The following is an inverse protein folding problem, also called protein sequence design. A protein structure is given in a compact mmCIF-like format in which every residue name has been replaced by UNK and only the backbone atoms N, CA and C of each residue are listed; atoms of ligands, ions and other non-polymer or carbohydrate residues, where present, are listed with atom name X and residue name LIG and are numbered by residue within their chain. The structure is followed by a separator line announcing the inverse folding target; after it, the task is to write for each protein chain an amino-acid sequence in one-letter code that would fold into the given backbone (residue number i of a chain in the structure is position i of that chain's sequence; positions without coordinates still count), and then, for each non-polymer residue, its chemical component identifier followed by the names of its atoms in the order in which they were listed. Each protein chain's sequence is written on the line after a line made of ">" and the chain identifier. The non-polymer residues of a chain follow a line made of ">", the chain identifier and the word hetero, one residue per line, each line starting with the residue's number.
data_IF_277054931256
#
_entry.id   IF_277054931256
#
_cell.length_a   1.000
_cell.length_b   1.000
_cell.length_c   1.000
_cell.angle_alpha   90.00
_cell.angle_beta   90.00
_cell.angle_gamma   90.00
#
_symmetry.space_group_name_H-M   'P 1'
#
loop_
_entity.id
_entity.type
_entity.pdbx_description
1 polymer ?
#
# COMPACT_ATOMS: atom_id res chain seq x y z
N UNK A 1 -38.58 -13.64 33.85
CA UNK A 1 -37.18 -13.43 34.63
C UNK A 1 -36.40 -13.50 33.27
N UNK A 2 -36.26 -12.41 32.25
CA UNK A 2 -35.21 -12.64 31.16
C UNK A 2 -33.41 -11.93 31.87
N UNK A 3 -33.06 -13.10 31.69
CA UNK A 3 -31.31 -12.45 32.24
C UNK A 3 -31.07 -12.53 30.78
N UNK A 4 -30.12 -11.13 30.65
CA UNK A 4 -29.67 -10.70 29.90
C UNK A 4 -28.16 -11.37 29.58
N UNK A 5 -28.24 -12.13 27.92
CA UNK A 5 -26.61 -12.55 27.80
C UNK A 5 -25.42 -11.62 28.41
N UNK A 6 -24.39 -12.04 28.62
CA UNK A 6 -23.22 -11.45 29.31
C UNK A 6 -22.13 -11.02 27.81
N UNK A 7 -22.32 -10.31 27.67
CA UNK A 7 -21.44 -9.76 26.79
C UNK A 7 -20.45 -10.24 26.34
N UNK A 8 -19.84 -11.03 25.68
CA UNK A 8 -18.53 -11.97 25.37
C UNK A 8 -17.92 -11.06 24.65
N UNK A 9 -16.45 -10.91 25.09
CA UNK A 9 -15.69 -9.91 24.49
C UNK A 9 -14.87 -10.71 23.97
N UNK A 10 -15.00 -10.77 22.44
CA UNK A 10 -13.95 -11.57 21.34
C UNK A 10 -12.44 -11.17 20.44
N UNK A 11 -11.73 -11.35 21.28
CA UNK A 11 -10.26 -10.78 20.45
C UNK A 11 -10.20 -11.72 19.37
N UNK A 12 -9.77 -11.06 17.80
CA UNK A 12 -8.42 -11.61 17.45
C UNK A 12 -7.02 -12.34 17.48
N UNK A 13 -7.20 -13.33 17.20
CA UNK A 13 -5.53 -13.81 17.36
C UNK A 13 -5.07 -14.53 16.33
N UNK A 14 -3.88 -14.75 16.22
CA UNK A 14 -2.70 -15.14 15.15
C UNK A 14 -3.46 -17.07 15.23
N UNK A 15 -3.75 -18.05 14.55
CA UNK A 15 -4.02 -19.05 14.28
C UNK A 15 -2.70 -19.44 14.75
N UNK A 16 -1.46 -19.30 14.78
CA UNK A 16 -0.04 -19.67 15.31
C UNK A 16 -0.21 -19.71 16.39
N UNK A 17 -1.00 -18.59 17.39
CA UNK A 17 -0.35 -18.54 18.78
C UNK A 17 -1.54 -19.40 19.04
N UNK A 18 -2.76 -20.71 18.85
CA UNK A 18 -3.63 -20.83 19.39
C UNK A 18 -2.96 -22.01 20.66
N UNK A 19 -3.57 -21.85 21.74
CA UNK A 19 -3.16 -22.91 22.89
C UNK A 19 -4.23 -23.93 23.39
N UNK A 20 -3.90 -24.97 23.72
CA UNK A 20 -4.97 -25.76 24.52
C UNK A 20 -5.49 -24.97 25.53
N UNK A 21 -6.74 -24.85 25.86
CA UNK A 21 -7.42 -23.80 26.94
C UNK A 21 -8.04 -22.84 25.76
N UNK A 22 -7.88 -22.24 24.92
CA UNK A 22 -8.46 -21.32 24.16
C UNK A 22 -10.02 -21.17 23.64
N UNK A 23 -10.79 -20.44 24.12
CA UNK A 23 -12.27 -20.81 23.51
C UNK A 23 -12.10 -20.07 22.62
N UNK A 24 -12.40 -21.42 21.22
CA UNK A 24 -12.61 -20.44 20.01
C UNK A 24 -14.18 -20.61 19.60
N UNK A 25 -14.03 -19.42 18.69
CA UNK A 25 -15.82 -19.23 17.86
C UNK A 25 -15.02 -20.29 16.51
N UNK A 26 -16.60 -21.17 17.01
CA UNK A 26 -16.74 -22.02 15.28
C UNK A 26 -17.09 -21.10 14.22
N UNK A 27 -17.35 -21.62 13.04
CA UNK A 27 -17.22 -20.92 11.80
C UNK A 27 -18.81 -20.29 11.94
N UNK A 28 -19.90 -21.43 12.84
CA UNK A 28 -21.13 -21.22 12.97
C UNK A 28 -21.27 -19.53 13.10
N UNK A 29 -20.14 -19.04 13.96
CA UNK A 29 -20.65 -17.55 14.49
C UNK A 29 -21.33 -17.27 15.73
N UNK A 30 -21.90 -18.60 15.97
CA UNK A 30 -22.79 -18.43 17.22
C UNK A 30 -22.44 -19.46 18.78
N UNK A 31 -21.46 -20.59 17.95
CA UNK A 31 -20.82 -21.70 19.10
C UNK A 31 -19.77 -21.12 19.69
N UNK A 32 -19.31 -21.89 20.75
CA UNK A 32 -17.88 -21.59 21.00
C UNK A 32 -17.47 -22.83 21.88
N UNK A 33 -16.05 -23.40 21.40
CA UNK A 33 -15.85 -24.88 21.98
C UNK A 33 -14.24 -24.56 22.27
N UNK A 34 -13.90 -25.08 23.58
CA UNK A 34 -12.72 -25.37 24.06
C UNK A 34 -11.83 -25.98 23.69
N UNK A 35 -10.07 -25.51 22.63
CA UNK A 35 -9.27 -26.58 21.92
C UNK A 35 -8.48 -27.28 23.50
N UNK A 36 -8.91 -28.53 22.87
CA UNK A 36 -8.50 -29.65 23.80
C UNK A 36 -6.89 -30.05 23.40
N UNK A 37 -6.33 -29.97 21.73
CA UNK A 37 -5.29 -29.93 21.07
C UNK A 37 -5.12 -29.63 19.99
N UNK A 38 -3.78 -28.98 19.90
CA UNK A 38 -3.17 -28.24 18.74
C UNK A 38 -2.52 -29.49 18.02
N UNK A 39 -2.24 -29.30 16.55
CA UNK A 39 -1.50 -30.33 16.23
C UNK A 39 -1.17 -29.00 14.46
N UNK A 40 0.35 -29.27 14.10
CA UNK A 40 0.46 -28.62 13.13
C UNK A 40 0.85 -29.62 11.60
N UNK A 41 0.15 -28.66 10.87
CA UNK A 41 0.41 -29.65 9.51
C UNK A 41 1.44 -29.03 8.50
N UNK A 42 2.62 -29.07 8.31
CA UNK A 42 3.29 -28.48 7.18
C UNK A 42 3.42 -28.75 5.80
N UNK A 43 3.20 -28.12 4.95
CA UNK A 43 3.15 -28.38 3.07
C UNK A 43 4.40 -28.90 2.51
N UNK A 44 4.84 -29.71 1.79
CA UNK A 44 5.60 -30.23 1.02
C UNK A 44 6.65 -29.44 0.93
N UNK A 45 6.73 -28.46 1.25
CA UNK A 45 8.05 -27.34 1.32
C UNK A 45 8.52 -27.31 3.31
N UNK A 46 7.90 -28.13 4.12
CA UNK A 46 8.30 -28.03 5.36
C UNK A 46 7.68 -26.77 6.23
N UNK A 47 6.97 -25.56 5.01
CA UNK A 47 6.22 -24.63 6.05
C UNK A 47 4.96 -24.77 6.98
N UNK A 48 4.68 -24.63 7.78
CA UNK A 48 3.44 -24.22 8.23
C UNK A 48 2.16 -24.17 7.46
N UNK A 49 1.36 -25.17 6.62
CA UNK A 49 0.44 -24.99 6.26
C UNK A 49 -1.39 -24.54 7.40
N UNK A 50 -1.66 -25.99 7.54
CA UNK A 50 -2.83 -25.94 8.75
C UNK A 50 -2.50 -26.26 10.36
N UNK A 51 -3.45 -25.82 10.64
CA UNK A 51 -3.09 -25.82 11.82
C UNK A 51 -4.63 -26.17 12.52
N UNK A 52 -4.48 -27.85 13.06
CA UNK A 52 -5.34 -28.86 13.08
C UNK A 52 -5.82 -28.95 14.83
N UNK A 53 -7.25 -28.05 15.16
CA UNK A 53 -7.61 -27.99 16.31
C UNK A 53 -8.41 -28.86 17.24
N UNK A 54 -8.40 -29.58 17.59
CA UNK A 54 -9.01 -30.52 18.28
C UNK A 54 -10.04 -29.92 19.89
N UNK A 55 -11.73 -30.26 19.61
CA UNK A 55 -12.52 -29.12 20.20
C UNK A 55 -13.08 -30.02 21.83
N UNK A 56 -13.34 -29.58 22.87
CA UNK A 56 -13.76 -30.26 23.59
C UNK A 56 -15.72 -31.33 23.04
N UNK A 57 -15.89 -30.78 22.22
CA UNK A 57 -17.15 -31.49 21.50
C UNK A 57 -16.99 -32.44 20.50
N UNK A 58 -15.70 -32.91 20.72
CA UNK A 58 -15.10 -34.45 19.95
C UNK A 58 -14.98 -33.97 18.08
N UNK A 59 -15.01 -32.99 17.97
CA UNK A 59 -15.15 -32.29 16.20
C UNK A 59 -13.59 -31.33 15.91
N UNK A 60 -12.82 -31.62 14.93
CA UNK A 60 -11.66 -31.08 14.57
C UNK A 60 -11.69 -30.07 13.92
N UNK A 61 -11.27 -28.54 13.79
CA UNK A 61 -11.47 -27.56 13.32
C UNK A 61 -9.92 -27.10 12.49
N UNK A 62 -10.10 -27.42 10.92
CA UNK A 62 -9.13 -26.95 10.50
C UNK A 62 -8.56 -25.69 9.80
N UNK A 63 -7.59 -24.91 10.07
CA UNK A 63 -7.30 -23.51 10.27
C UNK A 63 -5.73 -23.16 9.56
N UNK A 64 -6.35 -22.37 8.32
CA UNK A 64 -4.81 -22.09 7.94
C UNK A 64 -3.59 -21.01 8.47
N UNK A 65 -2.51 -22.03 8.71
CA UNK A 65 -1.64 -21.30 9.18
C UNK A 65 -1.30 -19.54 8.89
N UNK A 66 -0.97 -18.73 9.62
CA UNK A 66 -0.96 -17.44 9.45
C UNK A 66 -2.25 -16.39 9.28
N UNK A 67 -3.58 -17.34 9.68
CA UNK A 67 -4.67 -16.58 9.37
C UNK A 67 -5.43 -16.39 10.75
N UNK A 68 -6.27 -15.01 11.08
CA UNK A 68 -6.88 -14.82 12.34
C UNK A 68 -8.00 -15.82 12.57
N UNK A 69 -8.25 -15.80 14.30
CA UNK A 69 -9.48 -16.69 15.02
C UNK A 69 -9.70 -16.22 15.73
N UNK A 70 -11.18 -15.89 16.08
CA UNK A 70 -11.57 -15.25 17.43
C UNK A 70 -12.39 -16.05 18.65
N UNK A 71 -11.69 -15.95 19.20
CA UNK A 71 -11.48 -16.51 20.75
C UNK A 71 -12.09 -15.53 21.93
N UNK A 72 -12.89 -16.17 23.03
CA UNK A 72 -13.45 -15.77 24.15
C UNK A 72 -11.97 -15.06 25.09
N UNK A 73 -12.63 -14.16 25.46
CA UNK A 73 -11.25 -13.31 26.32
C UNK A 73 -12.07 -13.68 27.78
N UNK A 74 -10.96 -14.31 28.32
CA UNK A 74 -11.59 -14.64 29.49
C UNK A 74 -10.51 -14.29 30.29
N UNK A 75 -10.39 -13.11 30.26
CA UNK A 75 -9.34 -12.23 31.51
C UNK A 75 -9.36 -11.08 31.84
N UNK A 76 -10.66 -11.38 32.77
CA UNK A 76 -11.14 -10.31 33.93
C UNK A 76 -11.67 -11.15 35.49
N UNK A 77 -10.24 -11.43 35.96
CA UNK A 77 -10.01 -11.47 37.34
C UNK A 77 -8.60 -11.86 37.67
N UNK A 78 -7.84 -10.97 37.86
CA UNK A 78 -6.33 -11.24 38.76
C UNK A 78 -5.39 -9.92 38.76
N UNK A 79 -5.71 -8.91 38.32
CA UNK A 79 -4.36 -7.97 39.04
C UNK A 79 -3.56 -8.51 41.02
N UNK A 80 -2.35 -8.88 40.88
CA UNK A 80 -1.53 -7.99 41.57
C UNK A 80 -0.02 -8.11 41.37
N UNK A 81 0.68 -7.22 41.47
CA UNK A 81 2.06 -7.59 41.14
C UNK A 81 3.53 -7.56 42.36
N UNK A 82 4.36 -8.57 41.74
CA UNK A 82 5.81 -8.61 42.53
C UNK A 82 6.54 -8.73 41.43
N UNK A 83 8.12 -8.11 42.16
CA UNK A 83 9.17 -8.53 42.49
C UNK A 83 10.26 -9.63 42.10
N UNK A 84 11.41 -9.62 41.52
CA UNK A 84 12.38 -10.86 41.42
C UNK A 84 13.17 -10.98 40.61
N UNK A 85 13.72 -10.04 40.20
CA UNK A 85 15.31 -10.41 39.64
C UNK A 85 16.26 -11.03 40.77
N UNK A 86 17.07 -11.83 40.31
CA UNK A 86 18.42 -11.50 40.53
C UNK A 86 19.76 -11.83 39.45
N UNK A 87 20.56 -10.70 39.49
CA UNK A 87 22.10 -10.85 38.33
C UNK A 87 22.97 -11.88 39.20
N UNK A 88 23.78 -12.39 38.35
CA UNK A 88 24.93 -12.71 38.92
C UNK A 88 26.36 -12.38 38.52
N UNK A 89 27.13 -11.62 38.74
CA UNK A 89 28.58 -10.92 38.51
C UNK A 89 29.82 -11.90 37.98
N UNK A 90 30.59 -12.18 37.25
CA UNK A 90 31.77 -11.84 37.41
C UNK A 90 32.30 -12.71 37.31
N UNK A 91 33.66 -12.85 36.22
CA UNK A 91 34.80 -13.59 36.53
C UNK A 91 36.14 -12.71 35.35
N UNK A 92 36.65 -11.79 35.55
CA UNK A 92 38.00 -11.55 34.83
C UNK A 92 38.79 -12.74 35.20
N UNK A 93 40.16 -12.93 33.80
CA UNK A 93 41.28 -12.15 34.86
C UNK A 93 42.49 -11.73 33.53
N UNK A 94 43.30 -11.16 33.24
CA UNK A 94 44.77 -10.55 33.32
C UNK A 94 45.04 -11.00 31.54
N UNK A 95 45.90 -10.40 30.96
CA UNK A 95 46.89 -10.30 30.17
C UNK A 95 47.97 -10.88 30.55
N UNK A 96 48.52 -11.33 29.60
CA UNK A 96 49.71 -11.85 28.48
C UNK A 96 49.63 -12.12 27.35
N UNK A 97 50.70 -11.25 26.67
CA UNK A 97 51.49 -11.99 25.48
C UNK A 97 52.86 -12.41 25.33
N UNK A 98 53.50 -12.36 24.06
CA UNK A 98 52.99 -13.02 23.19
C UNK A 98 54.17 -14.20 22.79
N UNK A 99 54.12 -15.47 22.03
CA UNK A 99 54.76 -16.32 21.05
C UNK A 99 54.60 -16.86 19.75
N UNK A 100 55.45 -16.84 18.76
CA UNK A 100 54.89 -16.79 17.59
C UNK A 100 54.30 -18.10 16.52
N UNK A 101 53.66 -18.19 15.93
CA UNK A 101 53.42 -19.14 14.49
C UNK A 101 53.54 -20.40 13.93
N UNK A 102 53.15 -21.24 13.38
CA UNK A 102 52.81 -20.78 12.30
C UNK A 102 51.49 -21.11 11.28
N UNK A 103 51.51 -20.61 10.32
CA UNK A 103 50.29 -20.27 9.15
C UNK A 103 49.46 -21.60 8.65
N UNK A 104 48.03 -21.77 8.20
CA UNK A 104 47.13 -21.94 7.40
C UNK A 104 46.49 -20.84 6.44
N UNK A 105 46.47 -20.95 5.12
CA UNK A 105 46.27 -20.08 4.22
C UNK A 105 44.86 -19.17 4.05
N UNK A 106 44.86 -18.14 3.89
CA UNK A 106 43.95 -17.23 3.90
C UNK A 106 42.98 -17.24 2.43
N UNK A 107 41.78 -17.36 2.79
CA UNK A 107 40.87 -17.09 1.84
C UNK A 107 40.93 -15.61 1.80
N UNK A 108 41.22 -15.13 1.02
CA UNK A 108 41.06 -13.35 0.34
C UNK A 108 39.80 -13.80 -0.16
N UNK A 109 39.17 -13.19 0.84
CA UNK A 109 37.19 -12.28 0.88
C UNK A 109 37.46 -10.66 0.28
N UNK A 110 37.57 -9.99 -0.81
CA UNK A 110 37.78 -9.24 -1.28
C UNK A 110 36.65 -8.33 -0.27
N UNK A 111 36.76 -7.10 -0.05
CA UNK A 111 35.99 -6.59 1.00
C UNK A 111 34.62 -6.05 -0.03
N UNK A 112 34.07 -6.18 0.33
CA UNK A 112 32.76 -5.61 -0.32
C UNK A 112 33.02 -4.29 0.12
N UNK A 113 33.03 -3.81 -1.07
CA UNK A 113 32.68 -2.15 -1.49
C UNK A 113 31.50 -1.19 -0.66
N UNK A 114 32.21 -0.43 0.55
CA UNK A 114 31.07 0.39 1.10
C UNK A 114 29.72 0.66 0.22
N UNK A 115 28.75 -0.15 0.84
CA UNK A 115 27.01 0.13 0.68
C UNK A 115 27.16 1.61 1.07
N UNK A 116 26.88 2.54 -0.45
CA UNK A 116 26.17 4.14 -0.14
C UNK A 116 24.46 4.05 0.68
N UNK A 117 24.69 4.88 1.40
CA UNK A 117 23.24 4.75 1.98
C UNK A 117 22.06 4.74 1.57
N UNK A 118 21.47 3.66 1.42
CA UNK A 118 20.46 3.80 0.17
C UNK A 118 19.20 4.70 0.82
N UNK A 119 19.44 5.88 0.15
CA UNK A 119 18.43 7.34 0.25
C UNK A 119 17.94 6.66 -1.24
N UNK A 120 16.85 5.62 -0.87
CA UNK A 120 15.64 4.83 -1.53
C UNK A 120 14.53 6.12 -2.14
N UNK A 121 14.80 7.18 -1.89
CA UNK A 121 14.18 8.00 -2.35
C UNK A 121 14.48 9.73 -2.89
N UNK A 122 13.19 10.25 -3.22
CA UNK A 122 13.85 11.69 -3.57
C UNK A 122 14.54 12.77 -2.53
N UNK A 123 15.35 12.79 -2.89
CA UNK A 123 16.17 13.90 -1.80
C UNK A 123 15.45 14.85 -1.69
N UNK A 124 15.84 16.32 -0.56
CA UNK A 124 15.00 17.16 -0.23
C UNK A 124 15.28 18.37 -1.15
N UNK A 125 16.17 18.45 -1.92
CA UNK A 125 16.46 19.43 -3.31
C UNK A 125 15.57 18.93 -4.35
N UNK A 126 15.39 17.54 -4.95
CA UNK A 126 14.66 17.26 -5.80
C UNK A 126 12.82 17.34 -5.20
N UNK A 127 12.64 17.26 -3.83
CA UNK A 127 10.80 18.08 -3.25
C UNK A 127 10.82 19.77 -3.66
N UNK A 128 12.00 19.92 -3.53
CA UNK A 128 11.91 21.47 -3.32
C UNK A 128 11.25 21.58 -4.92
N UNK A 129 11.53 20.95 -5.93
CA UNK A 129 10.71 21.10 -7.12
C UNK A 129 9.32 21.22 -7.24
N UNK A 130 8.79 20.78 -6.25
CA UNK A 130 7.28 20.61 -6.54
C UNK A 130 6.50 21.82 -5.66
N UNK A 131 6.25 22.90 -6.12
CA UNK A 131 5.71 23.86 -5.45
C UNK A 131 5.03 23.90 -4.11
N UNK A 132 5.38 24.71 -3.58
CA UNK A 132 4.38 24.59 -2.22
C UNK A 132 3.13 25.63 -2.64
N UNK A 133 2.14 24.50 -1.75
CA UNK A 133 0.92 25.19 -1.92
C UNK A 133 0.38 26.16 -1.40
N UNK A 134 -0.54 27.43 -2.23
CA UNK A 134 -0.91 28.83 -2.08
C UNK A 134 -1.61 28.74 -1.20
N UNK A 135 -1.10 28.72 0.05
CA UNK A 135 -2.00 28.78 1.58
C UNK A 135 -2.07 27.29 2.14
N UNK A 136 -3.62 27.14 2.62
CA UNK A 136 -3.85 25.86 3.43
C UNK A 136 -4.50 25.09 2.53
N UNK A 137 -4.31 24.14 2.56
CA UNK A 137 -4.75 23.01 1.46
C UNK A 137 -6.52 23.04 1.08
N UNK A 138 -7.28 23.39 2.35
CA UNK A 138 -8.71 23.29 2.11
C UNK A 138 -8.53 24.87 0.88
N UNK A 139 -7.73 25.92 1.09
CA UNK A 139 -7.43 27.04 0.45
C UNK A 139 -7.67 26.78 -1.11
N UNK A 140 -6.47 25.82 -1.24
CA UNK A 140 -6.34 25.44 -2.55
C UNK A 140 -7.74 24.38 -3.68
N UNK A 141 -8.82 23.51 -2.87
CA UNK A 141 -9.62 23.50 -2.85
C UNK A 141 -10.46 24.27 -3.07
N UNK A 142 -11.02 25.03 -2.45
CA UNK A 142 -12.20 26.03 -2.49
C UNK A 142 -11.62 27.28 -4.01
N UNK A 143 -10.26 27.36 -4.01
CA UNK A 143 -9.80 28.22 -5.01
C UNK A 143 -10.49 27.41 -6.41
N UNK A 144 -10.28 26.06 -6.73
CA UNK A 144 -10.45 25.13 -7.67
C UNK A 144 -11.86 24.90 -7.97
N UNK A 145 -12.99 24.57 -6.40
CA UNK A 145 -14.35 25.51 -6.98
C UNK A 145 -14.30 26.44 -7.29
N UNK A 146 -13.60 27.71 -7.17
CA UNK A 146 -14.20 28.93 -7.74
C UNK A 146 -13.90 29.30 -9.35
N UNK A 147 -12.88 28.18 -8.91
CA UNK A 147 -12.52 28.41 -10.85
C UNK A 147 -13.79 27.89 -11.87
N UNK A 148 -14.38 27.34 -10.93
CA UNK A 148 -15.11 25.93 -11.74
C UNK A 148 -16.53 26.26 -11.06
N UNK A 149 -17.54 27.47 -11.14
CA UNK A 149 -18.89 27.60 -10.43
C UNK A 149 -19.53 26.59 -10.98
N UNK A 150 -19.95 26.03 -12.20
CA UNK A 150 -21.01 25.24 -12.67
C UNK A 150 -20.57 23.56 -12.71
N UNK A 151 -19.14 23.44 -12.51
CA UNK A 151 -18.65 22.14 -12.47
C UNK A 151 -19.17 21.42 -11.20
N UNK A 152 -20.89 20.76 -11.10
CA UNK A 152 -21.32 20.01 -9.80
C UNK A 152 -20.30 19.08 -9.06
N UNK A 153 -19.61 18.37 -10.31
CA UNK A 153 -19.15 17.05 -9.52
C UNK A 153 -17.96 17.58 -8.69
N UNK A 154 -17.21 18.94 -9.14
CA UNK A 154 -15.95 19.85 -8.12
C UNK A 154 -16.63 20.16 -7.18
N UNK A 155 -17.43 20.73 -7.33
CA UNK A 155 -17.98 21.72 -6.16
C UNK A 155 -18.91 20.76 -4.62
N UNK A 156 -19.24 19.25 -5.29
CA UNK A 156 -19.30 18.64 -4.49
C UNK A 156 -18.11 17.83 -4.04
N UNK A 157 -17.01 17.40 -4.56
CA UNK A 157 -15.83 17.00 -4.03
C UNK A 157 -15.39 18.37 -3.02
N UNK A 158 -15.51 19.49 -3.30
CA UNK A 158 -15.00 20.74 -2.48
C UNK A 158 -15.42 20.65 -1.25
N UNK A 159 -16.81 20.93 -1.08
CA UNK A 159 -17.89 21.50 -0.28
C UNK A 159 -17.67 19.90 0.75
N UNK A 160 -17.09 18.87 0.35
CA UNK A 160 -17.00 17.43 1.80
C UNK A 160 -15.31 18.09 1.69
N UNK A 161 -14.44 18.51 1.24
CA UNK A 161 -13.14 18.39 1.72
C UNK A 161 -12.68 19.69 2.03
N UNK A 162 -13.24 21.22 1.79
CA UNK A 162 -13.27 22.42 2.64
C UNK A 162 -13.91 22.61 3.95
N UNK A 163 -14.55 20.96 4.18
CA UNK A 163 -14.40 21.40 6.06
C UNK A 163 -13.70 20.67 6.81
N UNK A 164 -12.53 20.22 6.51
CA UNK A 164 -11.09 19.92 6.87
C UNK A 164 -10.54 18.51 6.07
N UNK A 165 -9.29 18.90 5.90
CA UNK A 165 -8.33 17.70 5.13
C UNK A 165 -8.04 16.75 6.25
N UNK A 166 -8.30 15.25 5.99
CA UNK A 166 -7.29 14.77 6.79
C UNK A 166 -6.55 13.65 5.91
N UNK A 167 -5.55 14.12 6.09
CA UNK A 167 -4.66 12.93 4.94
C UNK A 167 -4.10 11.98 5.71
N UNK A 168 -4.76 11.41 6.79
CA UNK A 168 -4.66 9.79 7.43
C UNK A 168 -5.84 8.95 6.97
N UNK A 169 -6.77 9.89 6.08
CA UNK A 169 -8.33 9.17 5.96
C UNK A 169 -8.24 8.65 4.50
N UNK A 170 -7.81 7.39 4.06
CA UNK A 170 -7.93 7.01 2.89
C UNK A 170 -9.39 7.32 2.00
N UNK A 171 -10.10 7.37 2.71
CA UNK A 171 -11.15 8.66 2.10
C UNK A 171 -11.01 9.88 1.31
N UNK A 172 -10.57 10.36 2.46
CA UNK A 172 -10.11 11.76 1.85
C UNK A 172 -8.75 12.06 0.65
N UNK A 173 -8.18 10.96 0.98
CA UNK A 173 -6.88 11.31 0.02
C UNK A 173 -7.59 10.50 -1.85
N UNK A 174 -8.77 9.53 -1.39
CA UNK A 174 -9.17 9.45 -2.55
C UNK A 174 -10.18 10.50 -3.52
N UNK A 175 -11.38 11.82 -2.23
CA UNK A 175 -11.59 12.58 -2.78
C UNK A 175 -11.22 13.68 -3.59
N UNK A 176 -9.67 14.06 -2.58
CA UNK A 176 -8.50 15.00 -3.26
C UNK A 176 -7.94 14.44 -4.74
N UNK A 177 -7.85 13.20 -4.79
CA UNK A 177 -6.97 12.52 -6.20
C UNK A 177 -8.50 12.38 -7.11
N UNK A 178 -9.59 12.11 -6.96
CA UNK A 178 -10.70 12.13 -8.16
C UNK A 178 -10.88 13.41 -8.25
N UNK A 179 -11.10 14.44 -7.02
CA UNK A 179 -11.18 16.03 -7.93
C UNK A 179 -9.88 16.25 -8.55
N UNK A 180 -8.66 16.42 -8.21
CA UNK A 180 -7.73 16.43 -9.35
C UNK A 180 -7.82 15.71 -10.84
N UNK A 181 -8.37 14.60 -10.86
CA UNK A 181 -8.82 13.70 -12.13
C UNK A 181 -9.72 14.41 -12.52
N UNK A 182 -11.06 15.23 -12.10
CA UNK A 182 -12.11 16.00 -12.37
C UNK A 182 -11.70 17.38 -13.06
N UNK A 183 -11.26 17.71 -12.16
CA UNK A 183 -9.83 19.30 -12.95
C UNK A 183 -9.55 18.91 -14.22
N UNK A 184 -8.78 18.18 -14.26
CA UNK A 184 -7.61 17.79 -15.29
C UNK A 184 -8.62 16.62 -16.64
N UNK A 185 -9.38 16.06 -16.57
CA UNK A 185 -10.24 14.73 -17.61
C UNK A 185 -11.21 15.70 -18.18
N UNK A 186 -11.98 16.25 -17.18
CA UNK A 186 -13.38 16.83 -17.52
C UNK A 186 -13.43 18.17 -17.95
N UNK A 187 -12.79 19.25 -16.81
CA UNK A 187 -12.66 20.38 -17.04
C UNK A 187 -11.41 20.99 -17.99
N UNK A 188 -10.66 20.15 -18.21
CA UNK A 188 -9.29 20.37 -19.21
C UNK A 188 -8.38 21.71 -18.13
N UNK A 189 -8.35 21.46 -16.80
CA UNK A 189 -7.95 22.32 -15.83
C UNK A 189 -6.59 21.85 -15.47
N UNK A 190 -5.46 21.77 -16.61
CA UNK A 190 -3.92 21.18 -15.46
C UNK A 190 -3.13 21.53 -14.69
N UNK A 191 -3.45 22.82 -14.19
CA UNK A 191 -2.75 23.73 -13.54
C UNK A 191 -3.73 23.85 -12.01
N UNK A 192 -5.10 23.63 -12.17
CA UNK A 192 -5.97 23.35 -10.72
C UNK A 192 -5.64 21.79 -10.42
N UNK A 193 -5.80 21.31 -11.74
CA UNK A 193 -5.34 19.60 -11.26
C UNK A 193 -3.92 19.20 -10.44
N UNK A 194 -2.85 19.81 -10.90
CA UNK A 194 -1.54 20.03 -10.31
C UNK A 194 -1.83 20.56 -8.69
N UNK A 195 -2.60 21.69 -8.74
CA UNK A 195 -2.54 22.48 -7.42
C UNK A 195 -3.17 21.60 -6.04
N UNK A 196 -4.41 21.14 -6.53
CA UNK A 196 -5.42 19.76 -6.36
C UNK A 196 -4.05 18.35 -5.57
N UNK A 197 -3.66 18.01 -6.92
CA UNK A 197 -2.73 16.81 -6.39
C UNK A 197 -1.34 17.23 -5.78
N UNK A 198 -0.70 17.92 -5.68
CA UNK A 198 0.56 18.31 -4.83
C UNK A 198 -0.09 18.19 -3.60
N UNK A 199 -1.14 18.33 -3.42
CA UNK A 199 -1.68 18.39 -1.81
C UNK A 199 -1.29 16.33 -1.43
N UNK A 200 -1.92 15.85 -1.93
CA UNK A 200 -1.30 14.55 -2.20
C UNK A 200 0.09 14.19 -2.22
N UNK A 201 0.70 14.42 -3.78
CA UNK A 201 2.28 14.20 -4.08
C UNK A 201 3.12 14.19 -2.77
N UNK A 202 2.93 15.02 -2.75
CA UNK A 202 4.10 15.33 -1.13
C UNK A 202 4.03 14.41 0.27
N UNK A 203 3.32 13.10 0.34
CA UNK A 203 3.11 12.54 1.20
C UNK A 203 3.81 10.96 0.84
N UNK A 204 4.61 11.19 2.26
CA UNK A 204 5.31 9.13 2.08
C UNK A 204 4.54 8.48 1.69
N UNK A 205 5.06 7.20 0.94
CA UNK A 205 4.58 5.86 1.65
C UNK A 205 4.82 5.93 3.25
N UNK A 206 3.57 4.89 2.97
CA UNK A 206 3.54 4.68 5.02
C UNK A 206 3.42 3.35 5.20
N UNK A 207 3.19 2.46 4.40
CA UNK A 207 3.13 0.77 4.45
C UNK A 207 2.07 0.83 4.09
N UNK A 208 0.48 1.47 3.81
CA UNK A 208 -0.76 1.06 3.66
C UNK A 208 -0.78 1.57 2.22
N UNK A 209 -1.04 0.58 1.40
CA UNK A 209 -1.48 0.44 -0.18
C UNK A 209 -2.39 0.57 -0.42
N UNK A 210 -3.76 0.50 0.20
CA UNK A 210 -4.91 1.17 0.08
C UNK A 210 -4.83 2.66 0.04
N UNK A 211 -4.21 3.25 0.94
CA UNK A 211 -4.40 4.90 1.10
C UNK A 211 -3.28 5.46 0.35
N UNK A 212 -1.88 4.41 -0.41
CA UNK A 212 -0.96 4.93 -1.40
C UNK A 212 -1.46 4.72 -2.58
N UNK A 213 -2.61 3.89 -3.28
CA UNK A 213 -3.60 3.84 -4.18
C UNK A 213 -3.82 5.10 -4.64
N UNK A 214 -4.39 6.40 -3.74
CA UNK A 214 -4.98 7.49 -3.90
C UNK A 214 -3.92 8.42 -4.40
N UNK A 215 -2.59 8.07 -3.69
CA UNK A 215 -1.40 9.15 -3.83
C UNK A 215 -0.77 8.85 -5.04
N UNK A 216 -0.46 7.55 -5.34
CA UNK A 216 0.15 6.64 -6.49
C UNK A 216 -0.96 7.57 -7.70
N UNK A 217 -2.33 7.23 -7.60
CA UNK A 217 -2.69 8.07 -8.91
C UNK A 217 -3.02 9.43 -9.38
N UNK A 218 -2.82 10.32 -7.96
CA UNK A 218 -2.17 11.48 -7.95
C UNK A 218 -1.13 11.68 -8.98
N UNK A 219 0.25 10.98 -8.27
CA UNK A 219 1.51 11.16 -8.77
C UNK A 219 1.84 10.87 -10.50
N UNK A 220 1.15 9.76 -11.02
CA UNK A 220 0.68 9.27 -12.14
C UNK A 220 0.05 10.28 -12.89
N UNK A 221 -1.26 10.79 -12.79
CA UNK A 221 -1.58 12.13 -13.26
C UNK A 221 -0.40 12.86 -13.14
N UNK A 222 0.59 13.91 -12.39
CA UNK A 222 1.09 14.64 -12.38
C UNK A 222 2.65 14.75 -12.70
N UNK A 223 2.95 13.31 -12.99
CA UNK A 223 3.87 13.15 -14.07
C UNK A 223 3.22 13.75 -15.40
N UNK A 224 1.88 13.03 -15.84
CA UNK A 224 1.49 12.89 -17.02
C UNK A 224 1.72 14.33 -17.08
N UNK A 225 0.91 15.16 -16.44
CA UNK A 225 0.76 16.64 -16.41
C UNK A 225 2.27 17.47 -16.85
N UNK A 226 3.10 17.09 -16.33
CA UNK A 226 4.25 17.99 -16.11
C UNK A 226 5.24 17.71 -17.79
N UNK A 227 5.08 16.25 -17.56
CA UNK A 227 5.71 15.84 -19.23
C UNK A 227 5.01 16.72 -20.74
N UNK A 228 3.74 16.80 -20.52
CA UNK A 228 3.18 17.37 -20.96
C UNK A 228 3.78 18.75 -21.43
N UNK A 229 3.68 19.78 -20.17
CA UNK A 229 4.18 21.07 -20.21
C UNK A 229 5.54 21.14 -19.90
N UNK A 230 6.36 20.59 -20.33
CA UNK A 230 7.67 20.23 -20.84
C UNK A 230 8.58 20.53 -19.23
N UNK A 231 8.24 20.17 -18.16
CA UNK A 231 8.50 20.01 -16.86
C UNK A 231 9.00 18.77 -16.19
N UNK A 232 10.16 18.57 -17.33
CA UNK A 232 10.58 17.35 -17.26
C UNK A 232 11.52 17.24 -15.61
N UNK A 233 11.87 17.86 -15.03
CA UNK A 233 12.74 18.36 -13.68
C UNK A 233 11.81 17.64 -12.59
N UNK A 234 10.46 18.44 -12.53
CA UNK A 234 9.72 17.98 -11.81
C UNK A 234 8.79 16.67 -12.16
N UNK A 235 8.77 16.28 -13.15
CA UNK A 235 7.81 14.75 -13.72
C UNK A 235 8.85 13.77 -13.22
N UNK A 236 10.23 13.95 -13.34
CA UNK A 236 11.20 12.79 -12.75
C UNK A 236 10.80 12.95 -11.09
N UNK A 237 10.47 13.98 -10.45
CA UNK A 237 10.46 13.49 -8.77
C UNK A 237 9.47 13.04 -8.62
N UNK A 238 7.92 13.10 -9.43
CA UNK A 238 6.97 12.66 -9.12
C UNK A 238 7.40 10.86 -9.29
N UNK A 239 8.13 10.79 -10.55
CA UNK A 239 7.82 9.41 -11.00
C UNK A 239 8.98 8.05 -10.27
N UNK A 240 9.85 9.23 -9.47
CA UNK A 240 10.69 8.62 -8.38
C UNK A 240 9.61 8.89 -7.16
N UNK A 241 8.71 9.61 -6.38
CA UNK A 241 7.88 9.45 -5.36
C UNK A 241 7.45 8.22 -5.53
N UNK A 242 6.25 7.85 -6.68
CA UNK A 242 5.83 6.86 -6.96
C UNK A 242 5.90 5.37 -6.92
N UNK A 243 7.43 5.50 -7.62
CA UNK A 243 8.38 4.19 -7.28
C UNK A 243 8.63 3.87 -5.24
N UNK A 244 8.77 5.01 -4.53
CA UNK A 244 8.96 4.45 -3.17
C UNK A 244 9.30 3.10 -2.75
N UNK A 245 7.90 2.78 -2.66
CA UNK A 245 7.61 1.73 -2.41
C UNK A 245 8.16 0.12 -2.39
N UNK A 246 8.86 1.00 -3.91
CA UNK A 246 9.74 -0.47 -4.79
C UNK A 246 10.95 -0.59 -4.20
N UNK A 247 11.25 0.56 -3.64
CA UNK A 247 12.45 0.73 -3.12
C UNK A 247 12.65 0.38 -1.45
N UNK A 248 11.75 0.01 -0.64
CA UNK A 248 11.69 -0.25 0.53
C UNK A 248 12.84 -1.65 0.75
N UNK A 249 12.40 -2.92 -0.33
CA UNK A 249 13.43 -3.51 0.27
C UNK A 249 15.10 -3.71 -0.02
N UNK A 250 15.75 -3.31 1.10
CA UNK A 250 17.05 -3.44 1.38
C UNK A 250 17.79 -5.09 1.17
N UNK A 251 17.04 -5.51 0.49
CA UNK A 251 17.67 -7.29 0.48
C UNK A 251 17.81 -7.28 -1.09
N UNK A 252 19.33 -7.19 -1.77
CA UNK A 252 19.36 -7.47 -2.96
C UNK A 252 18.68 -8.87 -4.16
N UNK A 253 18.26 -9.60 -3.33
CA UNK A 253 18.32 -10.78 -4.01
C UNK A 253 16.82 -10.73 -4.30
N UNK A 254 15.56 -10.54 -2.90
CA UNK A 254 14.34 -9.97 -2.83
C UNK A 254 13.75 -8.88 -3.68
N UNK A 255 14.66 -7.45 -3.56
CA UNK A 255 14.39 -6.64 -4.74
C UNK A 255 14.50 -7.00 -6.12
N UNK A 256 15.58 -7.65 -6.73
CA UNK A 256 15.35 -8.45 -7.84
C UNK A 256 14.16 -8.65 -8.56
N UNK A 257 13.43 -9.82 -7.53
CA UNK A 257 12.53 -10.64 -7.92
C UNK A 257 11.49 -9.61 -8.12
N UNK A 258 11.07 -8.79 -6.75
CA UNK A 258 10.45 -8.38 -6.83
C UNK A 258 10.03 -7.47 -8.06
N UNK A 259 11.19 -6.58 -8.56
CA UNK A 259 11.33 -5.61 -9.78
C UNK A 259 10.77 -6.94 -11.18
N UNK A 260 11.18 -7.97 -10.99
CA UNK A 260 10.70 -8.78 -12.04
C UNK A 260 9.66 -8.94 -12.65
N UNK A 261 8.85 -9.35 -11.28
CA UNK A 261 7.70 -9.36 -10.63
C UNK A 261 6.80 -8.32 -11.29
N UNK A 262 6.77 -7.38 -11.20
CA UNK A 262 6.62 -5.87 -11.62
C UNK A 262 6.62 -5.61 -12.81
N UNK A 263 7.37 -6.06 -13.41
CA UNK A 263 7.54 -5.84 -15.01
C UNK A 263 6.72 -6.66 -15.30
N UNK A 264 6.47 -7.77 -15.18
CA UNK A 264 5.44 -8.80 -15.64
C UNK A 264 4.11 -8.28 -15.49
N UNK A 265 3.87 -7.57 -14.44
CA UNK A 265 2.64 -6.89 -14.82
C UNK A 265 2.24 -5.76 -15.24
N UNK A 266 3.16 -4.90 -15.51
CA UNK A 266 3.37 -4.16 -16.41
C UNK A 266 3.38 -4.51 -17.92
N UNK A 267 3.76 -5.46 -18.13
CA UNK A 267 4.14 -5.84 -19.45
C UNK A 267 2.13 -6.93 -19.66
N UNK A 268 1.75 -6.88 -19.15
CA UNK A 268 0.38 -7.38 -19.13
C UNK A 268 -0.43 -6.72 -18.52
N UNK A 269 -1.07 -5.36 -18.69
CA UNK A 269 -1.63 -4.72 -17.91
C UNK A 269 -3.07 -4.75 -18.00
N UNK A 270 -3.78 -4.42 -17.11
CA UNK A 270 -5.38 -5.19 -17.45
C UNK A 270 -6.06 -3.53 -17.90
N UNK A 271 -6.56 -3.70 -19.18
CA UNK A 271 -6.97 -2.66 -20.26
C UNK A 271 -8.34 -2.90 -20.15
N UNK A 272 -9.37 -3.36 -19.45
CA UNK A 272 -10.44 -3.43 -19.75
C UNK A 272 -10.99 -3.76 -21.15
N UNK A 273 -10.49 -4.31 -22.07
CA UNK A 273 -11.09 -4.21 -23.45
C UNK A 273 -12.71 -4.91 -23.53
N UNK A 274 -12.46 -6.25 -22.82
CA UNK A 274 -14.34 -6.65 -22.80
C UNK A 274 -15.51 -5.62 -21.99
N UNK A 275 -14.30 -5.40 -21.17
CA UNK A 275 -15.95 -4.27 -20.20
C UNK A 275 -15.94 -3.33 -21.25
N UNK A 276 -15.17 -2.39 -22.01
CA UNK A 276 -15.44 -1.26 -23.02
C UNK A 276 -16.54 -2.07 -23.70
N UNK A 277 -15.80 -2.78 -24.77
CA UNK A 277 -16.78 -3.49 -26.09
C UNK A 277 -18.29 -4.00 -25.39
N UNK A 278 -18.07 -4.48 -24.58
CA UNK A 278 -19.37 -5.40 -24.02
C UNK A 278 -20.26 -3.93 -23.11
N UNK A 279 -19.57 -2.61 -23.19
CA UNK A 279 -20.42 -1.43 -22.31
C UNK A 279 -21.38 -0.89 -24.36
N UNK A 280 -20.47 -1.08 -25.03
CA UNK A 280 -20.46 -0.41 -26.22
C UNK A 280 -21.57 -1.05 -27.01
N UNK A 281 -20.90 -2.26 -27.11
CA UNK A 281 -22.23 -3.84 -27.42
C UNK A 281 -24.03 -3.47 -26.78
N UNK A 282 -24.09 -2.90 -25.68
CA UNK A 282 -25.45 -2.94 -24.59
C UNK A 282 -25.97 -1.23 -24.88
N UNK A 283 -24.94 -0.01 -25.87
CA UNK A 283 -25.33 1.61 -25.89
C UNK A 283 -25.22 2.06 -24.14
N UNK A 284 -24.48 1.20 -23.50
CA UNK A 284 -24.22 1.89 -22.20
C UNK A 284 -22.70 2.89 -21.84
N UNK A 285 -23.47 4.13 -22.14
CA UNK A 285 -22.44 5.15 -22.83
C UNK A 285 -21.52 5.74 -21.07
N UNK A 286 -22.64 5.70 -19.98
CA UNK A 286 -22.13 5.67 -18.44
C UNK A 286 -20.83 4.77 -17.85
N UNK A 287 -21.17 3.29 -18.37
CA UNK A 287 -20.78 2.56 -18.19
C UNK A 287 -19.13 2.26 -19.18
N UNK A 288 -19.46 2.60 -20.33
CA UNK A 288 -18.16 2.77 -21.28
C UNK A 288 -17.56 3.91 -20.41
N UNK A 289 -17.56 4.90 -20.40
CA UNK A 289 -17.13 5.91 -19.89
C UNK A 289 -16.22 5.33 -18.12
N UNK A 290 -17.08 4.86 -17.44
CA UNK A 290 -16.51 4.55 -16.39
C UNK A 290 -14.91 3.59 -16.59
N UNK A 291 -15.13 2.51 -17.50
CA UNK A 291 -14.51 1.82 -18.40
C UNK A 291 -13.61 2.06 -18.15
N UNK A 292 -13.51 3.45 -19.33
CA UNK A 292 -12.22 4.13 -20.14
C UNK A 292 -11.17 4.64 -19.25
N UNK A 293 -11.78 5.19 -18.30
CA UNK A 293 -11.52 6.29 -16.98
C UNK A 293 -10.57 5.24 -16.35
N UNK A 294 -11.03 3.76 -15.92
CA UNK A 294 -9.88 2.61 -15.26
C UNK A 294 -8.83 2.83 -16.63
N UNK A 295 -9.25 2.26 -17.24
CA UNK A 295 -8.28 2.04 -18.50
C UNK A 295 -7.19 3.19 -18.48
N UNK A 296 -7.86 4.44 -18.48
CA UNK A 296 -6.82 5.58 -18.75
C UNK A 296 -5.82 5.74 -17.51
N UNK A 297 -6.05 5.30 -16.14
CA UNK A 297 -5.73 5.17 -14.82
C UNK A 297 -4.05 4.04 -15.20
N UNK A 298 -4.78 2.66 -15.60
CA UNK A 298 -3.46 1.64 -16.00
C UNK A 298 -2.76 2.72 -16.51
N UNK A 299 -2.95 3.07 -18.11
CA UNK A 299 -2.28 3.73 -19.14
C UNK A 299 -1.20 4.49 -18.54
N UNK A 300 -1.48 5.61 -17.48
CA UNK A 300 -1.04 6.94 -17.02
C UNK A 300 -0.34 5.66 -15.44
N UNK A 301 -0.33 5.05 -15.02
CA UNK A 301 0.41 4.54 -14.28
C UNK A 301 1.71 3.57 -14.92
N UNK A 302 1.14 2.50 -15.92
CA UNK A 302 1.94 2.22 -17.18
C UNK A 302 3.50 3.24 -16.95
N UNK A 303 2.80 4.95 -17.53
CA UNK A 303 3.65 5.05 -17.61
C UNK A 303 5.02 6.09 -16.74
N UNK A 304 3.97 6.04 -15.76
CA UNK A 304 5.02 7.12 -14.94
C UNK A 304 5.85 5.82 -13.67
N UNK A 305 5.31 4.69 -14.06
CA UNK A 305 6.37 3.24 -13.76
C UNK A 305 7.40 3.04 -14.47
N UNK A 306 7.56 3.81 -15.53
CA UNK A 306 8.42 3.72 -16.94
C UNK A 306 8.55 2.55 -17.91
N UNK A 307 7.21 2.39 -17.91
CA UNK A 307 6.22 1.83 -19.28
C UNK A 307 6.50 0.30 -19.65
N UNK A 308 6.35 -0.14 -20.31
CA UNK A 308 5.98 -2.03 -20.45
C UNK A 308 6.84 -2.22 -21.39
N UNK A 309 7.51 -3.35 -21.42
CA UNK A 309 8.52 -4.06 -22.35
C UNK A 309 7.74 -4.52 -23.64
N UNK A 310 6.41 -4.29 -23.54
CA UNK A 310 5.59 -5.05 -24.89
C UNK A 310 4.84 -3.75 -25.41
N UNK A 311 4.73 -2.28 -24.88
CA UNK A 311 4.19 -1.41 -25.26
C UNK A 311 4.96 -0.11 -25.37
N UNK A 312 5.88 0.13 -26.66
CA UNK A 312 6.74 1.09 -26.45
C UNK A 312 5.93 2.13 -26.53
N UNK A 313 6.92 2.95 -25.73
CA UNK A 313 6.26 4.41 -25.00
C UNK A 313 5.95 5.59 -26.09
N UNK A 314 6.11 5.50 -27.40
CA UNK A 314 5.19 6.67 -28.25
C UNK A 314 4.17 5.91 -28.37
N UNK A 315 3.69 4.39 -28.63
CA UNK A 315 2.56 4.10 -28.63
C UNK A 315 1.56 4.23 -27.37
N UNK A 316 2.23 4.31 -26.13
CA UNK A 316 1.70 4.31 -25.05
C UNK A 316 1.41 5.38 -24.52
N UNK A 317 1.90 6.76 -25.12
CA UNK A 317 1.36 8.06 -25.13
C UNK A 317 -0.09 8.09 -26.43
N UNK A 318 0.14 7.75 -27.63
CA UNK A 318 -0.87 7.72 -28.22
C UNK A 318 -2.19 7.37 -27.94
N UNK A 319 -1.91 6.29 -27.25
CA UNK A 319 -3.39 5.25 -26.29
C UNK A 319 -3.59 6.54 -25.45
N UNK A 320 -3.14 6.70 -23.81
CA UNK A 320 -3.08 7.68 -23.83
C UNK A 320 -3.82 8.90 -24.06
N UNK A 321 -3.47 9.57 -25.09
CA UNK A 321 -4.25 11.15 -25.86
C UNK A 321 -5.69 10.65 -26.45
N UNK A 322 -5.38 9.26 -27.06
CA UNK A 322 -7.11 8.79 -27.36
C UNK A 322 -7.92 8.53 -26.31
N UNK A 323 -7.62 7.94 -25.61
CA UNK A 323 -8.42 7.66 -24.18
C UNK A 323 -8.75 9.05 -23.55
N UNK A 324 -8.30 9.84 -23.51
CA UNK A 324 -8.48 11.33 -22.87
C UNK A 324 -9.68 11.92 -23.80
N UNK A 325 -9.39 11.83 -25.48
CA UNK A 325 -10.09 12.06 -26.00
C UNK A 325 -11.76 11.57 -26.08
N UNK A 326 -11.57 10.44 -25.77
CA UNK A 326 -12.37 9.12 -26.10
C UNK A 326 -13.38 9.84 -24.37
N UNK A 327 -12.66 9.52 -23.35
CA UNK A 327 -13.56 10.35 -22.37
C UNK A 327 -14.11 11.38 -22.08
N UNK A 328 -13.57 12.54 -23.16
CA UNK A 328 -13.94 14.09 -22.79
C UNK A 328 -15.18 14.19 -24.26
N UNK A 329 -15.49 13.21 -25.04
CA UNK A 329 -16.36 13.63 -25.64
C UNK A 329 -17.58 13.27 -25.12
#
# INVERSE_FOLDING_TARGET
>A
MTETPVSRYYSEQQADSLTTGDQLLLPDGERTAEIQQVELESDDYGAPALILASLSGGGTVRIAAGSAVKIVNTSALDETPDAGAPLSLAVEPSATEPEEAPAAPAVVVPPLPAIPPAVSGPTAAELARIPEPQGTPEAVVEAAAEAHPDAGGVLLLADKLTKGINFKSGSCLKDLSDLAHELFITLKDPDGALAVADLLNVLPFDGNPGRWASVEASLALSSYICRQDRQEDRAEVYEKLLRSPENQETDPFKSRMNAKIRQRSLNEPNLYDKEIFRSIDNSNHEAEREWRLLRLESLLFLRAHGGSETIGAGELQRRISNELEAVRA
#
